data_IF_718125176684
#
_entry.id   IF_718125176684
#
_cell.length_a   1.000
_cell.length_b   1.000
_cell.length_c   1.000
_cell.angle_alpha   90.00
_cell.angle_beta   90.00
_cell.angle_gamma   90.00
#
_symmetry.space_group_name_H-M   'P 1'
#
loop_
_entity.id
_entity.type
_entity.pdbx_description
1 polymer ?
#
# COMPACT_ATOMS: atom_id res chain seq x y z
N UNK A 1 20.24 61.43 27.72
CA UNK A 1 20.39 60.56 26.83
C UNK A 1 20.46 59.55 27.00
N UNK A 2 18.97 59.23 26.11
CA UNK A 2 18.21 58.37 25.97
C UNK A 2 17.43 57.88 24.51
N UNK A 3 18.65 56.65 23.99
CA UNK A 3 18.49 56.05 22.92
C UNK A 3 17.18 55.62 22.50
N UNK A 4 15.86 55.90 21.65
CA UNK A 4 14.99 55.46 21.01
C UNK A 4 15.43 54.19 19.69
N UNK A 5 15.43 52.98 20.25
CA UNK A 5 15.05 51.61 19.35
C UNK A 5 14.22 51.75 18.78
N UNK A 6 14.07 51.67 16.86
CA UNK A 6 13.47 51.81 15.84
C UNK A 6 12.91 50.26 15.88
N UNK A 7 11.86 49.65 15.81
CA UNK A 7 11.50 48.35 15.14
C UNK A 7 10.89 48.52 13.96
N UNK A 8 11.73 47.61 12.94
CA UNK A 8 11.45 47.39 11.70
C UNK A 8 11.00 46.46 11.64
N UNK A 9 9.42 46.58 10.93
CA UNK A 9 8.71 45.46 10.35
C UNK A 9 8.90 44.66 9.11
N UNK A 10 10.24 43.83 8.77
CA UNK A 10 9.59 43.34 7.52
C UNK A 10 8.98 42.17 6.99
N UNK A 11 8.21 42.30 6.75
CA UNK A 11 7.11 41.17 5.92
C UNK A 11 7.98 39.95 5.31
N UNK A 12 7.95 39.04 5.73
CA UNK A 12 8.64 37.97 5.46
C UNK A 12 7.36 37.37 4.47
N UNK A 13 7.22 37.48 3.00
CA UNK A 13 6.47 36.23 2.24
C UNK A 13 7.12 35.16 2.50
N UNK A 14 5.98 34.19 3.60
CA UNK A 14 6.13 32.77 3.10
C UNK A 14 5.78 32.15 2.44
N UNK A 15 6.53 31.87 0.80
CA UNK A 15 6.32 30.97 0.02
C UNK A 15 5.93 29.81 0.59
N UNK A 16 4.50 29.43 0.60
CA UNK A 16 3.85 27.83 1.02
C UNK A 16 4.47 27.24 -0.08
N UNK A 17 5.11 26.05 -0.05
CA UNK A 17 5.66 25.12 -1.22
C UNK A 17 3.87 24.40 -1.52
N UNK A 18 3.70 24.84 -2.69
CA UNK A 18 2.67 23.86 -3.12
C UNK A 18 2.78 22.43 -3.19
N UNK A 19 2.55 21.44 -2.03
CA UNK A 19 2.29 20.07 -2.12
C UNK A 19 1.90 19.40 -2.75
N UNK A 20 2.11 19.80 -4.31
CA UNK A 20 1.69 18.96 -5.27
C UNK A 20 2.72 18.75 -6.32
N UNK A 21 3.96 18.59 -5.81
CA UNK A 21 4.99 18.17 -6.34
C UNK A 21 4.45 16.54 -6.30
N UNK A 22 4.50 15.72 -7.22
CA UNK A 22 4.30 14.21 -7.53
C UNK A 22 5.66 13.91 -6.66
N UNK A 23 5.33 12.97 -5.80
CA UNK A 23 5.70 12.12 -4.94
C UNK A 23 7.18 11.62 -5.88
N UNK A 24 8.74 11.36 -5.78
CA UNK A 24 9.75 10.98 -6.19
C UNK A 24 9.38 9.23 -6.65
N UNK A 25 9.43 8.54 -7.97
CA UNK A 25 9.51 7.34 -8.07
C UNK A 25 10.01 6.70 -6.71
N UNK A 26 9.62 5.81 -6.18
CA UNK A 26 10.18 4.68 -5.05
C UNK A 26 11.08 4.00 -6.14
N UNK A 27 12.46 4.10 -5.25
CA UNK A 27 13.36 3.20 -5.93
C UNK A 27 13.15 1.84 -6.24
N UNK A 28 12.15 1.55 -5.98
CA UNK A 28 11.58 -0.08 -6.07
C UNK A 28 10.68 0.11 -7.57
N UNK A 29 10.50 0.91 -8.24
CA UNK A 29 9.86 1.01 -9.56
C UNK A 29 10.95 0.59 -10.93
N UNK A 30 12.47 0.77 -10.89
CA UNK A 30 13.05 0.39 -11.50
C UNK A 30 13.69 -0.86 -11.66
N UNK A 31 13.14 -1.65 -10.15
CA UNK A 31 14.09 -2.81 -9.67
C UNK A 31 13.43 -3.74 -10.48
N UNK A 32 13.76 -4.86 -10.88
CA UNK A 32 13.52 -6.15 -11.58
C UNK A 32 13.13 -7.15 -10.40
N UNK A 33 13.87 -7.31 -9.31
CA UNK A 33 14.60 -8.12 -8.56
C UNK A 33 14.36 -7.55 -7.09
N UNK A 34 13.76 -7.69 -6.48
CA UNK A 34 13.95 -7.45 -4.71
C UNK A 34 13.75 -8.63 -3.47
N UNK A 35 14.52 -8.11 -2.79
CA UNK A 35 14.67 -9.08 -1.19
C UNK A 35 14.84 -7.69 -0.17
N UNK A 36 13.09 -7.83 0.12
CA UNK A 36 13.14 -6.22 1.04
C UNK A 36 13.22 -7.03 2.71
N UNK A 37 14.19 -6.74 3.72
CA UNK A 37 13.38 -6.89 5.11
C UNK A 37 12.96 -5.91 5.60
N UNK A 38 11.83 -5.68 6.27
CA UNK A 38 11.69 -4.19 7.26
C UNK A 38 10.97 -4.56 8.07
N UNK A 39 10.88 -3.39 9.59
CA UNK A 39 9.49 -3.42 9.82
C UNK A 39 8.76 -1.97 9.83
N UNK A 40 7.41 -1.77 9.94
CA UNK A 40 6.75 -0.99 9.45
C UNK A 40 5.33 -0.63 10.24
N UNK A 41 5.19 0.51 10.56
CA UNK A 41 3.85 0.67 11.50
C UNK A 41 2.89 1.46 10.18
N UNK A 42 1.42 0.80 10.40
CA UNK A 42 0.81 0.89 9.62
C UNK A 42 0.03 2.54 9.46
N UNK A 43 -0.16 3.04 8.55
CA UNK A 43 -0.75 4.27 8.69
C UNK A 43 -2.75 4.15 7.90
N UNK A 44 -3.35 5.41 8.14
CA UNK A 44 -4.80 5.58 7.78
C UNK A 44 -3.96 4.83 6.55
N UNK A 45 -5.61 3.81 5.42
CA UNK A 45 -5.63 3.87 4.40
C UNK A 45 -5.82 4.94 3.49
N UNK A 46 -4.91 5.08 2.38
CA UNK A 46 -4.69 6.36 1.67
C UNK A 46 -6.37 6.57 0.25
N UNK A 47 -6.88 5.33 0.32
CA UNK A 47 -8.23 4.98 -0.52
C UNK A 47 -8.91 6.16 -0.06
N UNK A 48 -9.74 6.60 -0.81
CA UNK A 48 -11.21 7.01 -0.63
C UNK A 48 -12.10 6.04 0.21
N UNK A 49 -13.00 6.26 1.12
CA UNK A 49 -13.42 5.10 1.87
C UNK A 49 -13.27 4.00 2.21
N UNK A 50 -11.67 4.53 2.80
CA UNK A 50 -11.11 4.06 3.82
C UNK A 50 -10.29 4.04 4.99
N UNK A 51 -11.24 5.18 5.43
CA UNK A 51 -10.77 6.20 6.29
C UNK A 51 -10.76 5.40 7.87
N UNK A 52 -11.65 4.24 7.47
CA UNK A 52 -11.65 3.52 9.41
C UNK A 52 -10.43 2.48 9.26
N UNK A 53 -10.03 2.28 8.18
CA UNK A 53 -8.67 1.04 8.04
C UNK A 53 -7.44 1.76 8.44
N UNK A 54 -6.88 0.31 8.27
CA UNK A 54 -5.06 0.78 8.40
C UNK A 54 -4.78 -0.02 7.04
N UNK A 55 -3.71 0.57 6.93
CA UNK A 55 -2.56 -0.06 5.77
C UNK A 55 -1.29 -0.02 5.84
N UNK A 56 -0.28 -1.00 5.72
CA UNK A 56 1.09 -1.02 5.28
C UNK A 56 1.65 -1.39 4.09
N UNK A 57 1.71 -0.12 3.27
CA UNK A 57 1.93 -0.71 1.83
C UNK A 57 3.72 -1.38 1.65
N UNK A 58 4.12 -2.50 1.46
CA UNK A 58 5.11 -3.29 1.14
C UNK A 58 5.79 -3.45 -0.23
N UNK A 59 4.98 -3.45 -0.77
CA UNK A 59 4.89 -3.45 -2.48
C UNK A 59 4.31 -2.19 -3.21
N UNK A 60 5.03 -1.26 -3.57
CA UNK A 60 3.74 -0.39 -4.43
C UNK A 60 3.50 -0.81 -5.76
N UNK A 61 2.62 -0.27 -6.01
CA UNK A 61 1.75 -0.19 -7.50
C UNK A 61 2.75 0.21 -8.26
N UNK A 62 3.29 -0.54 -9.37
CA UNK A 62 4.16 -0.61 -10.51
C UNK A 62 3.64 0.37 -11.65
N UNK A 63 4.08 1.48 -11.97
CA UNK A 63 3.99 2.53 -13.31
C UNK A 63 4.17 1.79 -14.47
N UNK A 64 5.30 0.72 -14.69
CA UNK A 64 5.30 -0.07 -15.93
C UNK A 64 4.65 -1.36 -16.89
N UNK A 65 3.53 -1.46 -15.62
CA UNK A 65 2.90 -2.91 -16.06
C UNK A 65 3.16 -3.81 -15.72
N UNK A 66 4.20 -4.38 -14.80
CA UNK A 66 4.51 -5.58 -14.76
C UNK A 66 4.04 -5.50 -13.45
N UNK A 67 4.31 -7.11 -12.93
CA UNK A 67 3.20 -7.51 -12.07
C UNK A 67 4.78 -7.98 -11.15
N UNK A 68 4.88 -7.87 -9.55
CA UNK A 68 5.22 -8.81 -8.56
C UNK A 68 4.97 -10.12 -8.68
N UNK A 69 5.95 -10.96 -8.80
CA UNK A 69 5.71 -12.51 -8.68
C UNK A 69 6.58 -13.20 -7.09
N UNK A 70 6.17 -13.63 -6.26
CA UNK A 70 7.43 -13.79 -4.97
C UNK A 70 6.44 -14.29 -3.87
N UNK A 71 7.08 -14.44 -2.81
CA UNK A 71 6.80 -14.48 -1.30
C UNK A 71 6.68 -13.16 -0.64
N UNK A 72 5.81 -13.30 0.46
CA UNK A 72 6.16 -12.38 1.85
C UNK A 72 6.02 -13.19 2.38
N UNK A 73 6.87 -13.20 4.22
CA UNK A 73 6.48 -13.92 5.07
C UNK A 73 6.70 -12.45 6.14
N UNK A 74 5.83 -13.08 7.21
CA UNK A 74 5.54 -12.05 8.37
C UNK A 74 5.51 -12.30 9.62
N UNK A 75 5.22 -11.30 10.76
CA UNK A 75 4.72 -11.21 12.18
C UNK A 75 4.43 -9.54 11.99
N UNK A 76 3.12 -9.61 13.13
CA UNK A 76 2.56 -8.58 13.00
C UNK A 76 2.24 -8.36 14.66
N UNK A 77 1.80 -7.28 15.22
CA UNK A 77 1.16 -7.22 16.04
C UNK A 77 0.02 -7.21 16.92
N UNK A 78 -1.19 -7.38 15.73
CA UNK A 78 -1.88 -7.90 15.38
C UNK A 78 -2.43 -8.47 14.32
N UNK A 79 -3.65 -9.56 14.14
CA UNK A 79 -4.22 -9.93 12.81
C UNK A 79 -4.21 -9.23 11.69
N UNK A 80 -3.88 -9.34 10.62
CA UNK A 80 -3.82 -8.43 9.67
C UNK A 80 -4.12 -8.98 8.40
N UNK A 81 -5.05 -8.40 7.05
CA UNK A 81 -5.16 -9.15 6.03
C UNK A 81 -4.10 -9.17 4.85
N UNK A 82 -3.60 -9.81 4.14
CA UNK A 82 -2.91 -9.52 3.08
C UNK A 82 -4.14 -9.42 2.08
N UNK A 83 -3.39 -7.90 1.43
CA UNK A 83 -3.51 -7.55 0.13
C UNK A 83 -3.04 -7.71 -0.47
N UNK A 84 -3.38 -8.04 -2.00
CA UNK A 84 -2.35 -8.12 -3.52
C UNK A 84 -3.81 -7.43 -4.30
N UNK A 85 -2.92 -6.69 -5.16
CA UNK A 85 -3.92 -5.16 -5.87
C UNK A 85 -3.78 -5.98 -7.51
N UNK A 86 -4.43 -6.06 -8.17
CA UNK A 86 -4.65 -6.14 -9.82
C UNK A 86 -4.98 -5.22 -10.59
N UNK A 87 -4.34 -5.15 -11.32
CA UNK A 87 -4.40 -4.39 -12.95
C UNK A 87 -5.66 -4.53 -13.49
N UNK A 88 -6.74 -3.75 -13.22
CA UNK A 88 -8.81 -4.29 -13.40
C UNK A 88 -8.86 -3.35 -15.12
N UNK A 89 -9.05 -4.49 -15.63
CA UNK A 89 -9.94 -3.99 -17.06
C UNK A 89 -11.40 -4.05 -16.66
N UNK A 90 -11.72 -3.08 -16.80
CA UNK A 90 -13.10 -2.04 -16.56
C UNK A 90 -13.66 -3.11 -17.78
N UNK A 91 -14.79 -4.13 -17.35
CA UNK A 91 -16.05 -5.16 -17.86
C UNK A 91 -16.85 -4.50 -17.43
N UNK A 92 -17.78 -4.85 -18.38
CA UNK A 92 -18.89 -4.45 -18.38
C UNK A 92 -19.65 -5.55 -17.85
N UNK A 93 -19.60 -5.98 -16.12
CA UNK A 93 -20.53 -6.89 -15.82
C UNK A 93 -21.78 -6.59 -15.72
N UNK A 94 -22.48 -7.73 -16.22
CA UNK A 94 -24.17 -7.10 -15.77
C UNK A 94 -24.60 -8.11 -14.30
N UNK A 95 -25.70 -7.70 -13.72
CA UNK A 95 -26.11 -8.29 -12.74
C UNK A 95 -26.39 -9.48 -11.90
N UNK A 96 -25.70 -10.51 -13.28
CA UNK A 96 -25.91 -11.90 -12.73
C UNK A 96 -24.52 -12.47 -12.58
N UNK A 97 -23.57 -11.54 -13.22
CA UNK A 97 -21.89 -11.25 -12.43
C UNK A 97 -21.60 -10.89 -11.58
N UNK A 98 -22.01 -9.77 -11.75
CA UNK A 98 -21.57 -8.43 -10.49
C UNK A 98 -19.80 -8.16 -11.00
N UNK A 99 -19.30 -7.21 -10.23
CA UNK A 99 -17.71 -7.05 -9.97
C UNK A 99 -17.16 -7.73 -9.08
N UNK A 100 -16.13 -8.07 -9.12
CA UNK A 100 -14.94 -8.14 -8.09
C UNK A 100 -14.71 -7.40 -7.01
N UNK A 101 -14.11 -7.94 -5.73
CA UNK A 101 -14.34 -6.67 -4.72
C UNK A 101 -12.93 -5.30 -6.02
N UNK A 102 -13.00 -4.51 -5.90
CA UNK A 102 -12.36 -3.02 -6.36
C UNK A 102 -12.41 -1.88 -4.96
N UNK A 103 -11.03 -1.38 -5.53
CA UNK A 103 -10.57 -0.05 -4.63
C UNK A 103 -10.64 0.66 -5.86
N UNK A 104 -10.70 2.17 -5.83
CA UNK A 104 -11.15 3.09 -6.26
C UNK A 104 -10.13 4.30 -6.57
N UNK A 105 -8.83 4.37 -6.41
CA UNK A 105 -7.59 5.26 -6.10
C UNK A 105 -7.70 6.23 -7.13
N UNK A 106 -7.30 7.21 -7.40
CA UNK A 106 -7.54 8.42 -8.34
C UNK A 106 -6.93 7.99 -9.66
N UNK A 107 -5.80 7.33 -9.77
CA UNK A 107 -5.45 6.17 -11.10
C UNK A 107 -6.21 5.71 -11.33
N UNK A 108 -7.47 5.25 -11.53
CA UNK A 108 -8.48 4.20 -11.90
C UNK A 108 -8.68 2.89 -10.64
N UNK A 109 -9.88 2.19 -10.81
CA UNK A 109 -9.75 0.94 -10.62
C UNK A 109 -8.83 0.16 -10.32
N UNK A 110 -8.89 -0.75 -8.75
CA UNK A 110 -7.59 -1.96 -9.47
C UNK A 110 -9.20 -3.24 -8.52
N UNK A 111 -8.64 -4.03 -9.05
CA UNK A 111 -9.13 -5.59 -7.94
C UNK A 111 -8.49 -6.05 -7.21
N UNK A 112 -9.11 -6.37 -6.17
CA UNK A 112 -8.55 -6.92 -4.73
C UNK A 112 -8.41 -8.42 -4.57
N UNK A 113 -7.53 -8.91 -4.32
CA UNK A 113 -7.25 -10.14 -3.37
C UNK A 113 -7.43 -9.92 -2.29
N UNK A 114 -8.14 -10.15 -0.98
CA UNK A 114 -7.94 -9.61 0.43
C UNK A 114 -7.78 -10.84 1.15
N UNK A 115 -6.94 -11.88 1.50
CA UNK A 115 -6.84 -12.82 2.01
C UNK A 115 -7.03 -12.46 4.15
N UNK A 116 -8.03 -13.45 4.66
CA UNK A 116 -7.81 -13.00 5.76
C UNK A 116 -6.98 -13.34 6.71
N UNK A 117 -6.58 -12.88 7.90
CA UNK A 117 -5.98 -13.28 8.93
C UNK A 117 -6.10 -14.84 9.22
N UNK A 118 -7.48 -15.39 9.52
CA UNK A 118 -7.78 -16.96 9.67
C UNK A 118 -7.03 -17.65 8.53
N UNK A 119 -6.89 -17.30 7.67
CA UNK A 119 -6.18 -18.18 6.63
C UNK A 119 -4.72 -18.47 6.96
N UNK A 120 -3.84 -17.87 8.11
CA UNK A 120 -3.01 -17.58 8.24
C UNK A 120 -2.48 -18.28 9.63
N UNK A 121 -3.54 -17.98 10.55
CA UNK A 121 -3.63 -18.28 11.99
C UNK A 121 -4.54 -19.34 12.32
N UNK A 122 -3.65 -20.74 12.65
CA UNK A 122 -4.63 -21.87 13.20
C UNK A 122 -4.91 -21.24 14.43
N UNK A 123 -6.17 -22.04 14.71
CA UNK A 123 -7.07 -21.71 15.99
C UNK A 123 -6.49 -22.37 17.26
N UNK A 124 -5.32 -23.09 17.16
CA UNK A 124 -4.60 -23.48 18.52
C UNK A 124 -3.72 -22.61 18.46
N UNK A 125 -2.97 -21.87 17.78
CA UNK A 125 -2.01 -20.74 18.24
C UNK A 125 -1.82 -19.30 17.42
N UNK A 126 -2.53 -18.15 17.82
CA UNK A 126 -2.81 -16.94 17.23
C UNK A 126 -1.34 -15.85 16.94
N UNK A 127 -0.45 -16.75 16.90
CA UNK A 127 0.65 -15.77 16.82
C UNK A 127 0.38 -14.86 15.24
N UNK A 128 -0.25 -13.51 15.09
CA UNK A 128 -0.50 -13.00 13.72
C UNK A 128 0.99 -12.93 12.74
N UNK A 129 0.91 -14.41 12.15
CA UNK A 129 2.01 -14.53 11.32
C UNK A 129 1.99 -15.37 10.27
N UNK A 130 2.52 -15.62 8.99
CA UNK A 130 2.50 -15.77 7.88
C UNK A 130 3.46 -16.24 7.22
N UNK A 131 3.32 -16.90 5.72
CA UNK A 131 3.86 -16.54 4.26
C UNK A 131 3.15 -16.97 3.37
N UNK A 132 3.25 -16.06 2.43
CA UNK A 132 2.66 -16.56 1.11
C UNK A 132 2.89 -16.73 0.56
N UNK A 133 2.87 -17.24 -0.92
CA UNK A 133 3.03 -16.69 -2.44
C UNK A 133 2.12 -15.74 -3.14
N UNK A 134 2.55 -14.56 -3.92
CA UNK A 134 1.37 -13.62 -4.67
C UNK A 134 2.17 -13.50 -6.02
N UNK A 135 1.27 -13.02 -6.55
CA UNK A 135 1.22 -12.42 -7.90
C UNK A 135 0.60 -11.10 -7.83
N UNK A 136 0.99 -9.93 -8.28
CA UNK A 136 0.01 -8.64 -8.61
C UNK A 136 1.19 -7.45 -8.72
N UNK A 137 0.42 -6.55 -9.06
CA UNK A 137 0.63 -5.27 -8.96
C UNK A 137 1.01 -4.30 -7.51
N UNK A 138 0.98 -4.73 -6.71
CA UNK A 138 1.07 -4.41 -5.82
C UNK A 138 0.65 -5.43 -4.35
N UNK A 139 1.45 -5.17 -2.73
CA UNK A 139 1.07 -6.04 -2.16
C UNK A 139 0.99 -4.76 -0.65
N UNK A 140 -0.25 -5.42 0.16
CA UNK A 140 0.09 -4.61 1.51
C UNK A 140 -0.88 -5.56 2.96
N UNK A 141 -0.38 -5.16 3.89
CA UNK A 141 -1.36 -5.53 5.05
C UNK A 141 -2.11 -4.52 5.07
N UNK A 142 -3.36 -4.92 5.92
CA UNK A 142 -4.41 -4.07 6.37
C UNK A 142 -5.12 -4.43 7.38
N UNK A 143 -6.00 -3.68 8.03
CA UNK A 143 -6.83 -4.32 8.48
C UNK A 143 -8.07 -3.35 8.48
N UNK A 144 -9.28 -4.27 8.26
CA UNK A 144 -10.56 -3.53 8.23
C UNK A 144 -11.16 -2.85 9.39
N UNK A 145 -10.70 -3.81 10.69
CA UNK A 145 -10.82 -2.87 11.85
C UNK A 145 -10.60 -1.36 12.30
N UNK A 146 -9.65 -1.01 11.15
CA UNK A 146 -9.05 -0.01 11.75
C UNK A 146 -7.84 -0.18 13.10
N UNK A 147 -7.80 -1.20 13.41
CA UNK A 147 -7.01 -1.60 14.49
C UNK A 147 -5.38 -1.10 13.81
N UNK A 148 -4.31 -0.30 14.63
CA UNK A 148 -3.49 0.20 14.19
C UNK A 148 -2.40 -1.27 14.34
N UNK A 149 -1.71 -1.21 13.13
CA UNK A 149 -0.92 -2.16 14.21
C UNK A 149 0.84 -1.63 13.09
N UNK A 150 1.89 -2.80 13.81
CA UNK A 150 2.85 -2.90 13.34
C UNK A 150 2.93 -4.50 12.91
N UNK A 151 4.22 -4.35 11.41
CA UNK A 151 4.34 -6.09 10.94
C UNK A 151 5.84 -5.46 10.20
N UNK A 152 6.71 -6.87 10.77
CA UNK A 152 8.18 -7.04 10.32
C UNK A 152 8.07 -8.04 9.19
N UNK A 153 8.19 -7.83 7.91
CA UNK A 153 8.22 -8.62 7.25
C UNK A 153 9.11 -8.67 5.92
N UNK A 154 9.44 -10.08 5.41
CA UNK A 154 10.56 -10.54 4.23
C UNK A 154 10.02 -10.38 3.24
N UNK A 155 10.12 -9.48 1.96
CA UNK A 155 9.41 -10.31 0.25
C UNK A 155 10.68 -10.58 -0.63
N UNK A 156 10.55 -11.59 -0.91
CA UNK A 156 11.55 -11.75 -2.18
C UNK A 156 10.40 -12.00 -3.56
N UNK A 157 11.02 -11.09 -4.54
CA UNK A 157 9.90 -11.36 -5.40
C UNK A 157 10.89 -10.56 -6.76
N UNK A 158 10.09 -10.96 -7.96
CA UNK A 158 10.63 -10.63 -9.04
C UNK A 158 9.32 -9.91 -9.70
N UNK A 159 9.33 -8.81 -10.81
CA UNK A 159 8.85 -7.61 -11.68
C UNK A 159 8.72 -8.49 -13.18
N UNK A 160 7.39 -8.89 -13.04
CA UNK A 160 7.50 -9.89 -14.48
C UNK A 160 6.33 -9.14 -15.65
N UNK A 161 6.50 -9.40 -16.72
CA UNK A 161 6.28 -8.99 -17.75
C UNK A 161 4.64 -9.81 -17.85
N UNK A 162 3.21 -9.34 -17.72
CA UNK A 162 2.37 -10.40 -18.04
C UNK A 162 2.19 -10.78 -19.26
N UNK A 163 1.83 -11.93 -19.06
CA UNK A 163 1.76 -12.63 -20.87
C UNK A 163 0.15 -12.72 -21.09
N UNK A 164 0.01 -11.64 -22.26
CA UNK A 164 -1.37 -11.00 -22.31
C UNK A 164 -1.68 -12.19 -23.38
N UNK A 165 -3.62 -12.51 -23.01
CA UNK A 165 -3.81 -14.02 -23.31
C UNK A 165 -4.78 -14.10 -24.10
N UNK A 166 -5.25 -12.00 -24.68
CA UNK A 166 -6.01 -11.90 -25.25
C UNK A 166 -6.07 -10.31 -25.70
#
# INVERSE_FOLDING_TARGET
>A
MTIFVGLFFGTTNVVVPSAYAAPPKSPLQSETHVTIQNTTISGQDPLPEHQAHQAAIILPPRTDGKLWVGTVTWTSSKPVELVVLHDYTNVTADSAHGVPLIAKPPTGAVAITLIGPSQFMPSSDPVPSGTAPFAGSAVAFHTLSGAKFTVTYTVDATANTPTKTK
#
